data_IF_304192913739
#
_entry.id   IF_304192913739
#
_cell.length_a   1.000
_cell.length_b   1.000
_cell.length_c   1.000
_cell.angle_alpha   90.00
_cell.angle_beta   90.00
_cell.angle_gamma   90.00
#
_symmetry.space_group_name_H-M   'P 1'
#
loop_
_entity.id
_entity.type
_entity.pdbx_description
1 polymer ?
#
# COMPACT_ATOMS: atom_id res chain seq x y z
N UNK A 1 65.14 91.35 -29.43
CA UNK A 1 64.81 91.97 -30.56
C UNK A 1 64.66 90.61 -31.92
N UNK A 2 63.79 90.77 -32.56
CA UNK A 2 62.93 90.07 -33.35
C UNK A 2 63.95 89.82 -34.78
N UNK A 3 64.20 89.09 -35.30
CA UNK A 3 64.39 88.99 -36.71
C UNK A 3 63.59 87.32 -37.02
N UNK A 4 62.60 86.89 -38.35
CA UNK A 4 61.53 86.31 -39.26
C UNK A 4 62.58 86.08 -40.03
N UNK A 5 62.62 84.95 -40.88
CA UNK A 5 62.22 84.95 -42.24
C UNK A 5 62.76 83.76 -42.88
N UNK A 6 60.94 82.68 -43.05
CA UNK A 6 60.80 81.81 -44.24
C UNK A 6 62.13 81.10 -44.69
N UNK A 7 61.95 79.88 -44.96
CA UNK A 7 61.79 79.47 -46.34
C UNK A 7 60.90 78.36 -46.11
N UNK A 8 60.10 77.96 -48.04
CA UNK A 8 59.13 77.18 -48.49
C UNK A 8 59.42 75.63 -48.11
N UNK A 9 58.53 74.79 -48.37
CA UNK A 9 59.11 73.52 -48.15
C UNK A 9 57.83 72.83 -48.31
N UNK A 10 56.61 72.67 -49.44
CA UNK A 10 55.40 71.86 -50.08
C UNK A 10 55.85 70.59 -49.49
N UNK A 11 55.05 69.68 -48.63
CA UNK A 11 54.70 68.02 -49.24
C UNK A 11 54.34 67.42 -48.24
N UNK A 12 52.83 67.17 -48.87
CA UNK A 12 52.26 65.73 -48.44
C UNK A 12 51.84 65.18 -46.91
N UNK A 13 50.80 65.38 -46.65
CA UNK A 13 49.94 64.30 -46.05
C UNK A 13 50.18 63.18 -46.59
N UNK A 14 50.36 62.06 -45.15
CA UNK A 14 49.90 60.91 -45.15
C UNK A 14 50.67 59.81 -44.29
N UNK A 15 50.60 60.05 -43.33
CA UNK A 15 50.93 58.84 -41.96
C UNK A 15 49.86 58.62 -40.89
N UNK A 16 49.20 58.01 -41.44
CA UNK A 16 48.32 57.22 -40.34
C UNK A 16 49.12 55.82 -40.28
N UNK A 17 49.33 55.28 -39.13
CA UNK A 17 49.48 54.20 -38.30
C UNK A 17 48.53 53.43 -38.15
N UNK A 18 47.77 52.39 -38.70
CA UNK A 18 46.56 51.79 -38.34
C UNK A 18 46.94 50.06 -39.11
N UNK A 19 47.52 49.92 -38.37
CA UNK A 19 47.31 48.16 -37.75
C UNK A 19 46.45 47.61 -38.72
N UNK A 20 47.29 46.34 -39.72
CA UNK A 20 46.39 45.83 -40.28
C UNK A 20 46.55 44.34 -39.68
N UNK A 21 45.90 43.85 -38.87
CA UNK A 21 45.93 42.43 -38.21
C UNK A 21 44.61 42.44 -37.11
N UNK A 22 43.61 42.29 -38.16
CA UNK A 22 42.51 42.31 -37.36
C UNK A 22 41.29 40.89 -38.11
N UNK A 23 41.87 40.33 -39.14
CA UNK A 23 40.58 39.63 -39.51
C UNK A 23 40.46 38.01 -38.72
N UNK A 24 41.68 37.78 -38.27
CA UNK A 24 42.26 36.23 -37.87
C UNK A 24 41.78 36.43 -36.17
N UNK A 25 41.62 37.40 -35.57
CA UNK A 25 41.33 37.64 -34.21
C UNK A 25 39.67 37.05 -34.35
N UNK A 26 38.41 37.76 -34.74
CA UNK A 26 37.39 37.91 -34.94
C UNK A 26 36.41 36.41 -35.16
N UNK A 27 37.33 35.56 -36.24
CA UNK A 27 37.65 34.24 -36.44
C UNK A 27 37.55 33.24 -35.27
N UNK A 28 38.78 33.54 -34.75
CA UNK A 28 38.94 32.65 -33.25
C UNK A 28 38.12 33.07 -31.91
N UNK A 29 37.41 34.35 -32.05
CA UNK A 29 36.56 34.54 -30.55
C UNK A 29 35.16 34.45 -31.03
N UNK A 30 34.61 34.47 -32.53
CA UNK A 30 33.27 33.24 -32.85
C UNK A 30 33.56 31.56 -33.06
N UNK A 31 34.52 31.23 -33.03
CA UNK A 31 35.12 29.73 -32.82
C UNK A 31 34.76 29.17 -31.35
N UNK A 32 35.94 30.56 -30.65
CA UNK A 32 35.64 29.67 -29.22
C UNK A 32 34.17 30.33 -28.56
N UNK A 33 33.68 30.77 -29.05
CA UNK A 33 32.09 31.24 -28.63
C UNK A 33 31.14 29.66 -29.01
N UNK A 34 31.58 29.51 -30.13
CA UNK A 34 30.76 28.20 -30.74
C UNK A 34 31.14 27.09 -29.76
N UNK A 35 32.48 26.50 -29.31
CA UNK A 35 32.79 26.01 -28.42
C UNK A 35 32.08 26.06 -27.29
N UNK A 36 32.06 26.81 -26.44
CA UNK A 36 31.68 26.88 -25.48
C UNK A 36 29.91 26.99 -24.95
N UNK A 37 29.57 27.41 -26.25
CA UNK A 37 27.92 26.85 -26.16
C UNK A 37 27.82 25.62 -26.47
N UNK A 38 28.53 24.75 -27.61
CA UNK A 38 28.50 23.33 -27.64
C UNK A 38 29.01 22.68 -26.26
N UNK A 39 30.01 23.10 -25.84
CA UNK A 39 30.28 22.41 -24.05
C UNK A 39 28.90 22.83 -23.17
N UNK A 40 28.27 24.14 -22.98
CA UNK A 40 27.00 24.25 -22.46
C UNK A 40 25.62 23.52 -22.91
N UNK A 41 26.03 23.20 -23.99
CA UNK A 41 24.38 22.45 -24.62
C UNK A 41 24.77 21.02 -24.55
N UNK A 42 25.97 20.28 -24.45
CA UNK A 42 26.20 18.98 -23.96
C UNK A 42 26.23 19.00 -22.80
N UNK A 43 26.97 19.89 -21.52
CA UNK A 43 26.37 19.79 -20.47
C UNK A 43 25.11 20.17 -19.68
N UNK A 44 24.47 20.53 -20.90
CA UNK A 44 22.82 20.64 -20.64
C UNK A 44 21.73 19.16 -20.66
N UNK A 45 22.14 18.77 -21.79
CA UNK A 45 21.93 17.29 -22.61
C UNK A 45 22.20 16.22 -21.60
N UNK A 46 23.35 16.18 -20.89
CA UNK A 46 24.13 15.32 -20.18
C UNK A 46 23.02 15.55 -18.47
N UNK A 47 22.70 16.92 -18.10
CA UNK A 47 22.36 17.06 -17.24
C UNK A 47 20.67 17.13 -17.32
N UNK A 48 19.93 16.93 -18.13
CA UNK A 48 18.94 16.28 -18.50
C UNK A 48 18.47 14.73 -18.76
N UNK A 49 19.74 13.66 -19.27
CA UNK A 49 19.46 12.94 -19.35
C UNK A 49 20.05 12.11 -17.66
N UNK A 50 20.72 12.35 -17.12
CA UNK A 50 20.88 12.35 -15.94
C UNK A 50 19.67 12.34 -15.05
N UNK A 51 19.48 13.76 -15.09
CA UNK A 51 17.99 13.55 -14.37
C UNK A 51 16.53 12.77 -14.64
N UNK A 52 16.42 12.48 -15.90
CA UNK A 52 15.30 11.63 -16.44
C UNK A 52 15.09 9.98 -16.07
N UNK A 53 17.13 9.80 -15.91
CA UNK A 53 17.55 8.27 -15.37
C UNK A 53 17.02 8.53 -14.15
N UNK A 54 17.14 9.51 -13.20
CA UNK A 54 16.84 9.63 -12.15
C UNK A 54 15.15 9.76 -11.21
N UNK A 55 14.29 10.43 -12.32
CA UNK A 55 12.85 10.17 -12.35
C UNK A 55 12.54 9.18 -12.54
N UNK A 56 13.32 8.23 -13.99
CA UNK A 56 12.50 6.83 -14.37
C UNK A 56 12.88 5.71 -12.97
N UNK A 57 13.96 6.02 -12.27
CA UNK A 57 14.35 4.85 -11.03
C UNK A 57 13.18 5.53 -10.07
N UNK A 58 13.42 6.59 -9.84
CA UNK A 58 12.25 6.99 -8.56
C UNK A 58 10.99 6.31 -9.04
N UNK A 59 10.08 6.79 -10.24
CA UNK A 59 9.16 6.25 -10.55
C UNK A 59 9.01 4.56 -10.31
N UNK A 60 10.39 4.04 -10.86
CA UNK A 60 10.06 2.50 -10.43
C UNK A 60 10.30 1.71 -8.88
N UNK A 61 11.29 2.57 -8.46
CA UNK A 61 10.58 2.47 -6.68
C UNK A 61 9.60 2.89 -6.69
N UNK A 62 8.78 3.53 -6.79
CA UNK A 62 7.41 4.09 -6.29
C UNK A 62 6.26 3.12 -6.72
N UNK A 63 6.27 2.28 -8.02
CA UNK A 63 5.86 1.45 -8.59
C UNK A 63 5.89 0.17 -8.00
N UNK A 64 7.29 -0.42 -7.51
CA UNK A 64 7.64 -1.66 -6.40
C UNK A 64 6.85 -1.21 -4.96
N UNK A 65 6.98 -0.09 -4.84
CA UNK A 65 6.43 0.28 -2.99
C UNK A 65 5.11 0.02 -3.70
N UNK A 66 4.10 0.81 -4.37
CA UNK A 66 2.80 0.61 -4.34
C UNK A 66 2.55 -0.75 -4.54
N UNK A 67 3.20 -1.61 -5.43
CA UNK A 67 2.78 -3.00 -5.71
C UNK A 67 3.27 -4.00 -4.39
N UNK A 68 3.95 -3.44 -3.64
CA UNK A 68 3.76 -3.85 -2.06
C UNK A 68 3.29 -4.07 -1.33
N UNK A 69 2.45 -2.61 -1.44
CA UNK A 69 1.34 -1.91 -0.24
C UNK A 69 0.59 -2.94 -0.76
N UNK A 70 -0.41 -2.52 -1.75
CA UNK A 70 -1.55 -3.42 -2.59
C UNK A 70 -1.42 -5.27 -2.34
N UNK A 71 -0.26 -5.79 -2.18
CA UNK A 71 0.40 -6.94 -1.83
C UNK A 71 -0.44 -7.33 0.12
N UNK A 72 0.41 -6.50 0.74
CA UNK A 72 -0.01 -6.27 2.01
C UNK A 72 -1.76 -5.82 2.28
N UNK A 73 -2.24 -4.77 1.61
CA UNK A 73 -3.70 -4.89 1.71
C UNK A 73 -4.31 -5.89 1.45
N UNK A 74 -4.30 -6.57 0.33
CA UNK A 74 -4.93 -8.09 -0.28
C UNK A 74 -4.58 -8.88 1.14
N UNK A 75 -3.35 -9.25 1.28
CA UNK A 75 -3.19 -10.13 2.23
C UNK A 75 -3.48 -9.92 4.54
N UNK A 76 -3.74 -8.47 4.37
CA UNK A 76 -4.66 -7.66 5.42
C UNK A 76 -6.34 -8.15 5.19
N UNK A 77 -6.98 -7.87 4.41
CA UNK A 77 -8.09 -8.02 3.43
C UNK A 77 -8.68 -9.71 3.57
N UNK A 78 -7.66 -10.61 3.27
CA UNK A 78 -8.09 -12.08 3.25
C UNK A 78 -7.45 -12.73 4.87
N UNK A 79 -7.19 -11.74 5.81
CA UNK A 79 -6.73 -12.48 6.78
C UNK A 79 -8.09 -11.90 7.81
N UNK A 80 -9.04 -10.47 7.50
CA UNK A 80 -9.96 -10.41 8.06
C UNK A 80 -11.00 -11.43 7.63
N UNK A 81 -11.14 -11.43 6.23
CA UNK A 81 -12.47 -12.62 5.92
C UNK A 81 -12.32 -13.73 6.55
N UNK A 82 -11.33 -14.31 7.21
CA UNK A 82 -10.94 -15.41 8.07
C UNK A 82 -11.36 -15.20 9.06
N UNK A 83 -11.17 -14.17 9.57
CA UNK A 83 -11.79 -14.11 11.07
C UNK A 83 -13.23 -13.61 11.37
N UNK A 84 -13.77 -13.48 10.24
CA UNK A 84 -15.23 -12.99 10.25
C UNK A 84 -15.85 -14.42 10.10
N UNK A 85 -15.43 -14.94 8.88
CA UNK A 85 -16.12 -16.25 8.93
C UNK A 85 -15.52 -17.43 10.04
N UNK A 86 -14.72 -17.13 11.05
CA UNK A 86 -14.98 -18.02 12.11
C UNK A 86 -15.53 -17.22 13.21
N UNK A 87 -15.93 -16.14 13.55
CA UNK A 87 -16.53 -15.24 14.03
C UNK A 87 -18.14 -15.64 13.85
N UNK A 88 -18.30 -15.62 12.88
CA UNK A 88 -20.00 -16.08 12.19
C UNK A 88 -19.98 -17.85 12.53
N UNK A 89 -19.28 -18.73 12.31
CA UNK A 89 -18.80 -19.98 12.89
C UNK A 89 -19.20 -20.08 14.24
N UNK A 90 -18.64 -19.30 15.00
CA UNK A 90 -19.20 -19.17 16.70
C UNK A 90 -19.92 -18.87 17.01
N UNK A 91 -20.84 -17.66 16.27
CA UNK A 91 -21.83 -17.56 16.70
C UNK A 91 -23.02 -18.22 16.14
N UNK A 92 -22.85 -19.02 14.91
CA UNK A 92 -23.99 -19.83 14.50
C UNK A 92 -23.53 -21.49 15.52
N UNK A 93 -22.62 -21.81 16.07
CA UNK A 93 -23.16 -22.82 17.14
C UNK A 93 -23.39 -22.11 18.37
N UNK A 94 -23.10 -21.28 18.89
CA UNK A 94 -23.92 -20.81 20.05
C UNK A 94 -25.52 -20.78 20.09
N UNK A 95 -25.83 -19.90 18.34
CA UNK A 95 -26.86 -20.19 18.23
C UNK A 95 -27.84 -21.35 18.42
N UNK A 96 -27.00 -22.83 18.16
CA UNK A 96 -27.33 -24.06 17.90
C UNK A 96 -27.50 -24.53 19.24
N UNK A 97 -26.62 -24.51 19.96
CA UNK A 97 -26.05 -24.88 22.08
C UNK A 97 -27.60 -24.12 22.47
N UNK A 98 -27.94 -22.90 22.24
CA UNK A 98 -28.98 -22.36 22.99
C UNK A 98 -30.02 -22.76 22.75
N UNK A 99 -30.45 -23.11 21.30
CA UNK A 99 -32.12 -23.88 20.84
C UNK A 99 -31.76 -25.23 21.35
N UNK A 100 -30.48 -26.60 21.56
CA UNK A 100 -30.77 -27.26 22.28
C UNK A 100 -30.77 -27.00 23.50
N UNK A 101 -30.32 -26.16 24.16
CA UNK A 101 -30.93 -25.86 25.85
C UNK A 101 -32.34 -25.53 25.94
N UNK A 102 -32.49 -24.97 25.43
CA UNK A 102 -33.70 -24.62 25.29
C UNK A 102 -35.33 -25.50 25.39
N UNK A 103 -34.89 -26.40 24.39
CA UNK A 103 -35.41 -27.85 24.32
C UNK A 103 -35.23 -29.00 25.65
N UNK A 104 -34.04 -28.69 26.31
CA UNK A 104 -33.72 -29.86 26.79
C UNK A 104 -34.73 -28.91 28.55
N UNK A 105 -34.84 -27.64 28.46
CA UNK A 105 -35.37 -27.31 29.23
C UNK A 105 -36.93 -27.41 28.86
N UNK A 106 -37.35 -27.49 28.15
CA UNK A 106 -38.67 -27.42 27.82
C UNK A 106 -39.45 -28.90 28.45
N UNK A 107 -37.92 -29.79 27.88
CA UNK A 107 -38.87 -31.61 27.58
C UNK A 107 -38.87 -32.25 29.68
N UNK A 108 -37.55 -31.23 30.28
CA UNK A 108 -37.41 -31.42 31.93
C UNK A 108 -39.10 -30.56 32.12
N UNK A 109 -39.61 -29.54 32.17
CA UNK A 109 -40.58 -28.96 32.26
C UNK A 109 -41.92 -29.76 32.17
N UNK A 110 -41.89 -30.23 30.77
CA UNK A 110 -43.29 -30.95 30.41
C UNK A 110 -42.96 -32.35 31.20
N UNK A 111 -41.66 -32.79 31.69
CA UNK A 111 -41.52 -34.42 32.69
C UNK A 111 -42.43 -34.08 34.34
N UNK A 112 -41.81 -33.19 34.35
CA UNK A 112 -41.90 -32.53 35.91
C UNK A 112 -43.11 -32.34 35.72
N UNK A 113 -44.20 -31.65 35.08
CA UNK A 113 -45.29 -31.17 35.21
C UNK A 113 -46.65 -32.50 35.06
N UNK A 114 -45.84 -33.50 34.61
CA UNK A 114 -46.65 -34.90 34.50
C UNK A 114 -46.30 -36.03 35.54
N UNK A 115 -45.09 -35.55 36.04
CA UNK A 115 -44.92 -36.33 37.19
C UNK A 115 -45.89 -36.16 38.22
N UNK A 116 -45.80 -34.26 38.60
CA UNK A 116 -46.49 -33.58 39.18
C UNK A 116 -48.18 -34.13 39.46
N UNK A 117 -48.55 -34.21 38.05
CA UNK A 117 -49.73 -34.50 37.88
C UNK A 117 -50.54 -36.24 38.03
N UNK A 118 -49.42 -37.01 37.94
CA UNK A 118 -49.18 -38.35 38.41
C UNK A 118 -50.22 -39.13 37.04
N UNK A 119 -49.67 -38.08 35.97
CA UNK A 119 -50.25 -38.64 34.81
C UNK A 119 -49.64 -39.51 33.45
N UNK A 120 -48.21 -40.00 33.94
CA UNK A 120 -47.34 -41.27 33.31
C UNK A 120 -47.02 -42.54 34.28
N UNK A 121 -47.13 -43.50 33.62
CA UNK A 121 -46.55 -44.55 33.74
C UNK A 121 -45.45 -45.05 34.01
N UNK A 122 -44.96 -45.88 34.85
CA UNK A 122 -43.36 -46.40 34.76
C UNK A 122 -42.72 -46.20 33.21
N UNK A 123 -43.17 -46.88 32.47
CA UNK A 123 -42.50 -46.74 31.29
C UNK A 123 -42.43 -45.53 30.47
N UNK A 124 -43.50 -45.00 30.53
CA UNK A 124 -43.63 -43.61 30.02
C UNK A 124 -42.32 -42.71 30.51
N UNK A 125 -42.33 -42.95 31.99
CA UNK A 125 -41.47 -41.82 32.85
C UNK A 125 -39.99 -42.30 31.80
N UNK A 126 -39.51 -43.69 31.66
CA UNK A 126 -38.33 -44.06 31.30
C UNK A 126 -37.68 -43.91 30.30
N UNK A 127 -38.60 -43.83 28.68
CA UNK A 127 -38.75 -43.08 27.32
C UNK A 127 -38.50 -41.54 28.15
N UNK A 128 -39.25 -40.85 28.37
CA UNK A 128 -38.91 -39.69 28.53
C UNK A 128 -37.71 -39.22 29.21
N UNK A 129 -37.13 -39.95 30.43
CA UNK A 129 -35.86 -39.45 30.76
C UNK A 129 -34.77 -39.98 29.81
N UNK A 130 -34.87 -41.30 28.85
CA UNK A 130 -34.06 -41.90 27.75
C UNK A 130 -33.97 -40.31 26.68
N UNK A 131 -35.18 -39.70 26.23
CA UNK A 131 -35.18 -38.45 25.57
C UNK A 131 -34.38 -37.51 25.73
N UNK A 132 -34.82 -37.15 27.24
CA UNK A 132 -33.71 -36.55 27.67
C UNK A 132 -32.36 -36.26 27.70
N UNK A 133 -31.57 -37.54 27.84
CA UNK A 133 -30.28 -38.23 28.47
C UNK A 133 -30.38 -37.53 26.52
N UNK A 134 -30.43 -38.52 25.92
CA UNK A 134 -30.39 -38.00 24.63
C UNK A 134 -30.28 -36.58 23.95
N UNK A 135 -31.14 -35.77 24.30
CA UNK A 135 -31.02 -34.36 24.49
C UNK A 135 -29.87 -33.76 25.06
N UNK A 136 -29.25 -34.15 26.14
CA UNK A 136 -27.68 -33.99 27.04
C UNK A 136 -26.76 -33.94 26.19
N UNK A 137 -26.60 -35.11 25.63
CA UNK A 137 -26.08 -35.52 24.80
C UNK A 137 -25.58 -35.07 23.06
N UNK A 138 -26.74 -34.50 23.01
CA UNK A 138 -26.73 -33.22 21.72
C UNK A 138 -26.05 -31.83 22.18
N UNK A 139 -26.33 -31.62 23.30
CA UNK A 139 -25.93 -30.56 23.52
C UNK A 139 -24.13 -30.77 23.57
N UNK A 140 -23.32 -31.73 24.50
CA UNK A 140 -22.59 -32.06 25.05
C UNK A 140 -21.63 -32.56 23.36
N UNK A 141 -22.27 -33.00 22.03
CA UNK A 141 -21.75 -32.20 20.95
C UNK A 141 -21.46 -30.95 20.38
N UNK A 142 -22.71 -30.12 20.76
CA UNK A 142 -22.49 -28.53 20.43
C UNK A 142 -21.57 -28.17 20.72
N UNK A 143 -21.36 -28.28 22.90
CA UNK A 143 -20.91 -27.81 23.21
C UNK A 143 -19.13 -28.25 22.42
N UNK A 144 -18.67 -29.39 22.30
CA UNK A 144 -17.47 -29.54 21.62
C UNK A 144 -17.38 -28.67 20.40
N UNK A 145 -18.35 -28.69 19.67
CA UNK A 145 -18.29 -28.14 18.25
C UNK A 145 -18.25 -26.42 18.67
N UNK A 146 -18.67 -25.88 19.41
CA UNK A 146 -18.65 -24.29 19.83
C UNK A 146 -17.42 -24.16 20.45
N UNK A 147 -16.53 -24.75 21.14
CA UNK A 147 -15.10 -25.03 21.47
C UNK A 147 -14.21 -25.33 20.06
N UNK A 148 -14.24 -26.11 19.18
CA UNK A 148 -13.67 -26.50 18.25
C UNK A 148 -13.66 -24.84 17.33
N UNK A 149 -14.92 -24.22 17.13
CA UNK A 149 -14.73 -22.85 16.43
C UNK A 149 -14.51 -21.93 17.10
N UNK A 150 -14.15 -21.79 18.40
CA UNK A 150 -13.96 -20.43 19.28
C UNK A 150 -11.89 -20.98 19.29
N UNK A 151 -11.68 -22.41 19.36
CA UNK A 151 -10.53 -22.74 19.32
C UNK A 151 -9.88 -22.38 17.84
N UNK A 152 -10.26 -22.22 16.34
CA UNK A 152 -10.29 -22.13 15.49
C UNK A 152 -9.98 -20.15 15.05
N UNK A 153 -10.98 -19.66 15.98
CA UNK A 153 -11.15 -18.13 15.99
C UNK A 153 -9.66 -17.20 16.89
N UNK A 154 -9.46 -18.01 17.81
CA UNK A 154 -8.52 -17.43 18.96
C UNK A 154 -7.22 -17.81 18.26
N UNK A 155 -6.66 -19.09 17.18
CA UNK A 155 -5.98 -19.27 16.31
C UNK A 155 -5.93 -17.84 15.14
N UNK A 156 -6.68 -17.89 14.97
CA UNK A 156 -6.38 -16.45 13.95
C UNK A 156 -6.47 -14.92 14.65
N UNK A 157 -6.59 -14.52 15.74
CA UNK A 157 -6.94 -13.66 16.29
C UNK A 157 -5.57 -13.54 16.67
#
# INVERSE_FOLDING_TARGET
MKKLVFFWGLFAMGLIPVFAQQPLTDSLALRKQQETLEKARLKQKRATEKAMVKMEKEKSKAEKAQKKAEKELRKMEKAQDKIDKATAAVSKAENRLTKAQKKLEKMQKDLNRDIDKNRLSAEALTKARAQIQKQQERIAEEEKDLEKAQAKLSKLR
#
